data_IF_013616355775
#
_entry.id   IF_013616355775
#
_cell.length_a   1.000
_cell.length_b   1.000
_cell.length_c   1.000
_cell.angle_alpha   90.00
_cell.angle_beta   90.00
_cell.angle_gamma   90.00
#
_symmetry.space_group_name_H-M   'P 1'
#
loop_
_entity.id
_entity.type
_entity.pdbx_description
1 polymer ?
#
# COMPACT_ATOMS: atom_id res chain seq x y z
N UNK A 1 -7.31 60.01 38.58
CA UNK A 1 -7.12 58.50 38.55
C UNK A 1 -7.55 57.94 37.34
N UNK A 2 -7.26 57.33 36.27
CA UNK A 2 -8.02 56.66 34.73
C UNK A 2 -7.23 55.75 35.07
N UNK A 3 -8.44 54.91 35.01
CA UNK A 3 -8.21 52.99 35.35
C UNK A 3 -8.21 52.64 33.63
N UNK A 4 -7.07 52.13 33.28
CA UNK A 4 -6.95 51.49 31.41
C UNK A 4 -7.70 50.77 31.70
N UNK A 5 -9.04 50.48 30.48
CA UNK A 5 -9.58 49.35 29.81
C UNK A 5 -8.96 48.43 29.04
N UNK A 6 -8.53 47.37 29.87
CA UNK A 6 -7.95 46.45 28.70
C UNK A 6 -8.93 45.66 27.81
N UNK A 7 -9.20 45.74 26.05
CA UNK A 7 -9.48 45.02 25.56
C UNK A 7 -9.21 43.87 25.49
N UNK A 8 -9.71 42.64 25.57
CA UNK A 8 -9.40 41.49 25.63
C UNK A 8 -9.65 40.77 24.00
N UNK A 9 -8.78 40.90 23.07
CA UNK A 9 -8.66 40.58 21.88
C UNK A 9 -9.51 39.23 21.82
N UNK A 10 -10.43 38.77 21.12
CA UNK A 10 -10.85 37.31 21.52
C UNK A 10 -9.38 36.32 20.53
N UNK A 11 -9.88 35.13 21.36
CA UNK A 11 -8.74 33.89 20.72
C UNK A 11 -9.51 33.35 19.75
N UNK A 12 -9.18 33.65 18.26
CA UNK A 12 -9.57 32.59 17.34
C UNK A 12 -9.78 31.58 17.71
N UNK A 13 -11.07 30.63 17.34
CA UNK A 13 -11.17 29.68 17.61
C UNK A 13 -10.46 28.57 16.75
N UNK A 14 -9.80 27.98 17.14
CA UNK A 14 -9.03 26.73 16.46
C UNK A 14 -10.09 26.09 15.92
N UNK A 15 -10.74 26.02 14.77
CA UNK A 15 -11.76 25.12 14.11
C UNK A 15 -10.71 23.75 14.16
N UNK A 16 -11.21 22.67 14.32
CA UNK A 16 -10.61 21.56 14.33
C UNK A 16 -10.46 21.16 13.10
N UNK A 17 -8.92 20.30 12.53
CA UNK A 17 -8.86 20.45 11.29
C UNK A 17 -9.36 18.93 10.94
N UNK A 18 -10.84 18.79 9.95
CA UNK A 18 -11.20 18.11 9.93
C UNK A 18 -10.52 16.27 9.28
N UNK A 19 -10.79 15.60 9.94
CA UNK A 19 -9.58 14.63 9.16
C UNK A 19 -9.55 13.77 7.84
N UNK A 20 -8.54 13.81 7.14
CA UNK A 20 -8.75 12.99 6.04
C UNK A 20 -9.17 12.21 5.75
N UNK A 21 -10.58 11.40 5.29
CA UNK A 21 -10.80 10.28 4.88
C UNK A 21 -9.74 9.54 3.80
N UNK A 22 -9.82 8.17 3.91
CA UNK A 22 -8.75 6.99 3.32
C UNK A 22 -9.39 5.96 3.10
N UNK A 23 -9.59 5.46 1.80
CA UNK A 23 -10.16 4.00 1.80
C UNK A 23 -9.66 3.35 0.76
N UNK A 24 -9.10 1.96 1.69
CA UNK A 24 -8.32 0.91 0.94
C UNK A 24 -9.13 -0.01 0.57
N UNK A 25 -9.26 -0.22 -0.86
CA UNK A 25 -9.76 -1.46 -1.88
C UNK A 25 -9.16 -1.76 -2.26
N UNK A 26 -8.69 -3.40 -1.92
CA UNK A 26 -8.26 -4.44 -2.31
C UNK A 26 -8.89 -6.46 -1.81
N UNK A 27 -7.93 -6.91 -2.15
CA UNK A 27 -7.79 -8.45 -1.00
C UNK A 27 -6.98 -8.87 -0.70
N UNK A 28 -6.44 -9.99 -0.07
CA UNK A 28 -5.31 -10.51 0.95
C UNK A 28 -4.10 -9.65 0.81
N UNK A 29 -3.84 -9.30 -0.21
CA UNK A 29 -2.70 -8.00 -0.24
C UNK A 29 -2.84 -6.85 0.51
N UNK A 30 -3.87 -6.49 0.48
CA UNK A 30 -4.39 -4.97 1.30
C UNK A 30 -4.61 -5.83 3.01
N UNK A 31 -5.18 -6.45 3.08
CA UNK A 31 -6.00 -6.72 4.60
C UNK A 31 -4.90 -7.79 5.33
N UNK A 32 -3.74 -8.25 4.40
CA UNK A 32 -2.50 -9.18 5.24
C UNK A 32 -3.03 -10.17 5.75
N UNK A 33 -3.26 -11.93 4.48
CA UNK A 33 -3.71 -12.93 4.61
C UNK A 33 -3.03 -13.46 5.94
N UNK A 34 -3.28 -14.14 6.60
CA UNK A 34 -2.98 -14.59 7.61
C UNK A 34 -1.84 -15.74 7.60
N UNK A 35 -1.42 -16.24 6.37
CA UNK A 35 -0.81 -17.30 5.78
C UNK A 35 1.00 -17.24 6.89
N UNK A 36 0.60 -18.26 7.45
CA UNK A 36 1.91 -18.70 8.41
C UNK A 36 2.06 -17.55 9.48
N UNK A 37 2.72 -16.70 9.49
CA UNK A 37 3.03 -15.95 10.65
C UNK A 37 2.74 -14.61 10.67
N UNK A 38 1.81 -14.45 9.25
CA UNK A 38 0.98 -12.90 9.46
C UNK A 38 -0.17 -12.70 10.22
N UNK A 39 -0.55 -13.30 11.04
CA UNK A 39 -2.40 -12.79 11.20
C UNK A 39 -1.79 -11.56 12.47
N UNK A 40 -0.30 -11.58 12.54
CA UNK A 40 -0.26 -10.27 13.28
C UNK A 40 -0.40 -8.83 12.74
N UNK A 41 -0.66 -9.11 11.04
CA UNK A 41 -0.62 -7.95 10.21
C UNK A 41 -2.50 -7.71 10.04
N UNK A 42 -3.16 -9.20 9.61
CA UNK A 42 -4.75 -9.13 9.78
C UNK A 42 -5.22 -8.42 11.33
N UNK A 43 -4.58 -8.76 11.92
CA UNK A 43 -5.18 -8.71 13.37
C UNK A 43 -4.58 -6.98 14.25
N UNK A 44 -4.07 -6.57 12.92
CA UNK A 44 -3.13 -5.38 13.71
C UNK A 44 -4.17 -4.01 13.66
N UNK A 45 -4.36 -3.47 15.45
CA UNK A 45 -5.12 -2.39 15.66
C UNK A 45 -6.86 -2.38 15.21
N UNK A 46 -7.58 -3.66 14.56
CA UNK A 46 -8.54 -3.45 13.87
C UNK A 46 -9.68 -2.45 14.12
N UNK A 47 -9.42 -2.30 15.64
CA UNK A 47 -10.16 -0.99 16.26
C UNK A 47 -10.06 0.39 15.86
N UNK A 48 -8.72 0.29 14.97
CA UNK A 48 -8.37 2.01 14.89
C UNK A 48 -9.28 2.30 13.05
N UNK A 49 -9.32 0.98 12.63
CA UNK A 49 -9.96 1.47 11.70
C UNK A 49 -11.21 1.18 10.79
N UNK A 50 -11.87 1.47 10.04
CA UNK A 50 -13.26 0.83 9.56
C UNK A 50 -13.11 0.03 8.47
N UNK A 51 -13.50 -1.25 9.20
CA UNK A 51 -14.15 -2.30 8.00
C UNK A 51 -15.29 -2.43 7.99
N UNK A 52 -15.50 -2.33 6.56
CA UNK A 52 -17.04 -1.98 6.00
C UNK A 52 -17.43 -3.30 5.46
N UNK A 53 -17.10 -4.44 5.99
CA UNK A 53 -17.45 -6.06 5.39
C UNK A 53 -17.57 -6.23 6.79
N UNK A 54 -17.57 -5.60 8.05
CA UNK A 54 -17.21 -6.25 9.36
C UNK A 54 -16.96 -7.41 10.09
N UNK A 55 -15.40 -7.96 8.79
CA UNK A 55 -14.71 -8.62 9.32
C UNK A 55 -13.78 -8.50 10.56
N UNK A 56 -13.52 -7.27 11.17
CA UNK A 56 -12.71 -6.97 11.98
C UNK A 56 -11.49 -7.00 12.30
N UNK A 57 -10.99 -6.83 10.67
CA UNK A 57 -9.65 -6.63 9.44
C UNK A 57 -9.34 -4.98 10.04
N UNK A 58 -8.02 -5.48 10.87
CA UNK A 58 -7.13 -3.91 10.56
C UNK A 58 -6.45 -4.23 9.51
N UNK A 59 -5.29 -4.84 9.42
CA UNK A 59 -4.42 -5.08 7.89
C UNK A 59 -3.49 -4.09 7.51
N UNK A 60 -2.93 -4.20 6.62
CA UNK A 60 -2.01 -2.67 5.97
C UNK A 60 -2.39 -1.58 6.14
N UNK A 61 -4.08 -1.17 6.28
CA UNK A 61 -4.69 0.35 6.22
C UNK A 61 -4.67 0.41 7.99
N UNK A 62 -4.42 -0.36 9.14
CA UNK A 62 -4.12 -0.26 10.26
C UNK A 62 -2.79 0.01 10.51
N UNK A 63 -1.54 -0.29 9.95
CA UNK A 63 -0.37 0.02 10.08
C UNK A 63 -0.07 1.18 9.43
N UNK A 64 -0.71 2.11 8.48
CA UNK A 64 -0.85 3.07 7.46
C UNK A 64 -1.26 3.73 8.98
N UNK A 65 -2.71 3.48 9.13
CA UNK A 65 -3.03 4.80 10.58
C UNK A 65 -2.76 4.87 11.94
N UNK A 66 -1.93 4.23 11.89
CA UNK A 66 -0.80 3.82 12.96
C UNK A 66 0.60 4.67 12.62
N UNK A 67 1.05 4.69 11.59
CA UNK A 67 2.38 5.19 10.97
C UNK A 67 2.07 7.13 10.90
N UNK A 68 0.72 6.88 10.60
CA UNK A 68 0.09 8.51 10.71
C UNK A 68 0.22 9.58 11.64
N UNK A 69 -0.51 8.18 12.38
CA UNK A 69 -0.71 9.24 13.90
C UNK A 69 0.61 9.03 14.51
N UNK A 70 1.42 8.03 14.45
CA UNK A 70 2.83 8.28 14.67
C UNK A 70 3.62 9.80 14.62
N UNK A 71 3.49 10.06 13.30
CA UNK A 71 4.03 11.72 12.76
C UNK A 71 3.01 12.75 12.86
N UNK A 72 1.91 12.54 14.20
CA UNK A 72 1.04 13.73 14.02
C UNK A 72 -0.10 14.12 13.18
N UNK A 73 -0.59 13.00 12.39
CA UNK A 73 -1.73 13.07 11.09
C UNK A 73 -2.75 12.79 11.09
N UNK A 74 -4.07 12.98 10.92
CA UNK A 74 -5.22 12.40 11.41
C UNK A 74 -5.75 12.27 10.02
N UNK A 75 -6.01 10.55 9.82
CA UNK A 75 -6.77 10.09 9.19
C UNK A 75 -7.62 9.14 9.77
N UNK A 76 -9.04 9.70 8.91
CA UNK A 76 -10.14 8.14 9.41
C UNK A 76 -9.74 6.96 8.00
N UNK A 77 -9.53 6.01 8.63
CA UNK A 77 -8.82 5.01 7.61
C UNK A 77 -9.77 4.27 7.74
N UNK A 78 -10.58 3.51 6.22
CA UNK A 78 -11.46 2.52 6.06
C UNK A 78 -10.85 2.25 5.15
N UNK A 79 -11.59 0.25 5.18
CA UNK A 79 -10.90 -0.91 4.29
C UNK A 79 -12.20 -1.47 3.91
N UNK A 80 -12.64 -1.50 2.50
CA UNK A 80 -13.06 -2.35 1.78
C UNK A 80 -12.25 -3.53 1.16
N UNK A 81 -12.27 -4.97 1.70
CA UNK A 81 -11.33 -5.56 1.06
C UNK A 81 -11.95 -7.54 1.08
N UNK A 82 -11.97 -8.03 -0.46
CA UNK A 82 -11.98 -9.38 -0.38
C UNK A 82 -11.56 -10.40 -1.13
N UNK A 83 -10.99 -11.36 -0.03
CA UNK A 83 -9.81 -12.30 -0.77
C UNK A 83 -9.80 -12.77 -1.85
N UNK A 84 -9.04 -13.07 -2.98
CA UNK A 84 -8.47 -13.33 -3.95
C UNK A 84 -9.69 -12.77 -5.42
N UNK A 85 -10.31 -11.52 -4.91
CA UNK A 85 -11.17 -10.51 -6.43
C UNK A 85 -10.00 -9.82 -6.37
N UNK A 86 -10.20 -9.12 -7.63
CA UNK A 86 -10.29 -8.00 -8.08
C UNK A 86 -11.12 -6.74 -8.32
N UNK A 87 -10.72 -5.53 -8.76
CA UNK A 87 -11.56 -4.34 -8.68
C UNK A 87 -13.21 -4.57 -9.55
N UNK A 88 -13.09 -5.86 -10.40
CA UNK A 88 -14.30 -6.06 -11.19
C UNK A 88 -15.28 -6.29 -10.12
N UNK A 89 -14.71 -7.36 -9.07
CA UNK A 89 -15.81 -7.90 -7.94
C UNK A 89 -16.44 -6.37 -7.12
N UNK A 90 -15.29 -5.55 -6.69
CA UNK A 90 -15.89 -4.27 -5.99
C UNK A 90 -16.46 -3.68 -6.83
N UNK A 91 -15.99 -3.20 -7.92
CA UNK A 91 -17.32 -2.59 -8.86
C UNK A 91 -18.98 -2.97 -8.79
N UNK A 92 -18.92 -4.34 -8.84
CA UNK A 92 -20.17 -5.57 -9.24
C UNK A 92 -21.00 -5.39 -8.34
N UNK A 93 -20.28 -5.77 -7.02
CA UNK A 93 -20.71 -5.96 -5.98
C UNK A 93 -20.80 -5.35 -4.32
N UNK A 94 -19.74 -4.73 -4.21
CA UNK A 94 -19.05 -3.50 -3.33
C UNK A 94 -19.58 -2.10 -3.52
N UNK A 95 -19.92 -2.06 -4.68
CA UNK A 95 -19.92 -0.47 -5.31
C UNK A 95 -20.93 1.17 -4.21
N UNK A 96 -21.58 0.52 -3.61
CA UNK A 96 -22.53 1.11 -2.67
C UNK A 96 -21.36 1.43 -1.47
N UNK A 97 -20.72 0.68 -1.27
CA UNK A 97 -20.18 0.70 0.05
C UNK A 97 -18.46 1.41 -0.14
N UNK A 98 -18.23 1.40 -1.72
CA UNK A 98 -16.82 2.10 -1.94
C UNK A 98 -17.28 3.68 -2.70
N UNK A 99 -18.32 3.79 -3.38
CA UNK A 99 -18.87 4.95 -3.96
C UNK A 99 -19.26 6.03 -3.09
N UNK A 100 -18.42 6.47 -2.43
CA UNK A 100 -18.62 7.46 -0.88
C UNK A 100 -17.70 8.60 -1.39
N UNK A 101 -17.92 9.68 -0.38
CA UNK A 101 -17.04 11.06 -0.46
C UNK A 101 -15.35 11.05 0.32
N UNK A 102 -15.12 10.08 -0.38
CA UNK A 102 -13.83 9.95 0.51
C UNK A 102 -12.81 11.28 -0.32
N UNK A 103 -11.78 11.52 0.81
CA UNK A 103 -10.36 12.26 0.32
C UNK A 103 -9.43 11.24 -0.71
N UNK A 104 -8.92 10.49 -0.37
CA UNK A 104 -7.76 9.51 -1.13
C UNK A 104 -8.67 7.93 -0.82
N UNK A 105 -8.47 7.40 -2.32
CA UNK A 105 -8.69 6.18 -2.13
C UNK A 105 -7.98 5.20 -2.78
N UNK A 106 -6.97 4.00 -2.01
CA UNK A 106 -6.52 2.98 -2.87
C UNK A 106 -6.55 1.70 -3.70
N UNK A 107 -6.57 1.53 -4.60
CA UNK A 107 -6.64 0.54 -5.76
C UNK A 107 -6.28 -0.66 -5.46
N UNK A 108 -6.36 -1.75 -5.42
CA UNK A 108 -5.50 -2.59 -5.10
C UNK A 108 -6.54 -4.01 -6.01
N UNK A 109 -6.02 -4.71 -7.61
CA UNK A 109 -6.59 -5.41 -8.02
C UNK A 109 -5.76 -6.98 -7.67
N UNK A 110 -5.98 -7.61 -8.65
CA UNK A 110 -5.46 -9.20 -9.01
C UNK A 110 -3.73 -8.91 -8.55
N UNK A 111 -2.95 -9.67 -8.18
CA UNK A 111 -2.06 -9.80 -8.29
C UNK A 111 -1.32 -10.24 -9.35
N UNK A 112 -2.03 -11.05 -9.99
CA UNK A 112 -1.83 -11.77 -11.57
C UNK A 112 -2.12 -10.53 -12.59
N UNK A 113 -3.04 -9.60 -12.32
CA UNK A 113 -3.87 -8.70 -13.29
C UNK A 113 -4.82 -9.39 -14.04
N UNK A 114 -5.03 -10.55 -14.09
CA UNK A 114 -6.29 -11.34 -14.03
C UNK A 114 -6.05 -12.39 -13.60
N UNK A 115 -7.00 -13.03 -13.24
CA UNK A 115 -7.19 -14.69 -12.76
C UNK A 115 -7.19 -16.04 -13.88
N UNK A 116 -7.93 -15.78 -14.89
CA UNK A 116 -8.08 -16.48 -15.82
C UNK A 116 -6.63 -16.19 -16.93
N UNK A 117 -6.58 -15.09 -17.48
CA UNK A 117 -5.29 -14.72 -17.97
C UNK A 117 -4.42 -13.59 -17.68
N UNK A 118 -3.47 -14.34 -16.94
CA UNK A 118 -2.53 -14.30 -16.16
C UNK A 118 -1.35 -12.48 -17.13
N UNK A 119 -1.11 -11.62 -16.96
CA UNK A 119 -0.73 -10.81 -17.37
C UNK A 119 -1.27 -9.89 -18.34
N UNK A 120 -2.60 -9.72 -17.83
CA UNK A 120 -3.68 -9.15 -18.80
C UNK A 120 -4.32 -8.04 -18.21
N UNK A 121 -3.88 -6.67 -18.43
CA UNK A 121 -3.96 -5.57 -17.87
C UNK A 121 -5.57 -5.36 -17.95
N UNK A 122 -6.58 -5.73 -19.09
CA UNK A 122 -7.71 -5.27 -19.33
C UNK A 122 -8.89 -5.20 -18.47
N UNK A 123 -9.11 -5.95 -17.80
CA UNK A 123 -10.21 -5.99 -16.41
C UNK A 123 -9.33 -4.83 -14.90
N UNK A 124 -8.01 -4.79 -15.05
CA UNK A 124 -7.45 -3.45 -14.08
C UNK A 124 -7.90 -2.34 -14.68
N UNK A 125 -7.11 -1.97 -16.30
CA UNK A 125 -7.71 -0.67 -17.02
C UNK A 125 -8.88 -0.36 -16.70
N UNK A 126 -10.10 -1.24 -17.06
CA UNK A 126 -11.27 -0.68 -17.22
C UNK A 126 -12.00 -0.51 -15.52
N UNK A 127 -11.75 -1.20 -14.78
CA UNK A 127 -12.44 -1.76 -13.74
C UNK A 127 -12.10 -0.53 -12.30
N UNK A 128 -10.43 0.14 -12.60
CA UNK A 128 -9.66 1.10 -11.91
C UNK A 128 -10.55 2.48 -12.49
N UNK A 129 -11.01 2.60 -14.15
CA UNK A 129 -11.38 4.15 -14.40
C UNK A 129 -12.89 3.92 -14.28
N UNK A 130 -13.33 2.87 -14.15
CA UNK A 130 -15.12 3.50 -13.86
C UNK A 130 -15.18 3.49 -12.26
N UNK A 131 -14.48 2.71 -11.05
CA UNK A 131 -14.43 3.25 -9.89
C UNK A 131 -13.68 4.54 -9.89
N UNK A 132 -12.55 4.98 -10.56
CA UNK A 132 -12.29 6.64 -10.21
C UNK A 132 -13.41 7.44 -10.79
N UNK A 133 -14.12 7.24 -11.93
CA UNK A 133 -15.51 8.09 -12.43
C UNK A 133 -16.68 7.95 -11.43
N UNK A 134 -17.10 7.08 -10.71
CA UNK A 134 -17.94 7.09 -9.83
C UNK A 134 -17.38 7.52 -8.46
N UNK A 135 -16.27 7.63 -7.69
CA UNK A 135 -15.69 8.52 -6.69
C UNK A 135 -15.49 9.65 -7.26
N UNK A 136 -14.93 10.45 -8.27
CA UNK A 136 -15.04 11.80 -8.83
C UNK A 136 -16.15 12.70 -8.55
N UNK A 137 -17.28 11.09 -9.02
CA UNK A 137 -19.17 12.12 -9.10
C UNK A 137 -19.42 12.18 -7.60
N UNK A 138 -18.48 11.69 -6.11
CA UNK A 138 -19.09 11.77 -4.79
C UNK A 138 -18.18 13.45 -4.09
N UNK A 139 -17.18 13.05 -4.89
CA UNK A 139 -16.36 13.97 -4.40
C UNK A 139 -14.99 14.38 -5.90
N UNK A 140 -15.38 15.46 -6.46
CA UNK A 140 -14.42 16.40 -7.52
C UNK A 140 -12.86 16.40 -7.46
N UNK A 141 -12.41 16.17 -6.40
CA UNK A 141 -11.13 16.34 -4.93
C UNK A 141 -10.59 15.16 -5.12
N UNK A 142 -11.34 14.08 -5.19
CA UNK A 142 -10.92 12.63 -4.63
C UNK A 142 -9.58 12.16 -5.27
N UNK A 143 -8.29 12.11 -4.46
CA UNK A 143 -7.14 11.34 -4.67
C UNK A 143 -7.00 9.67 -4.90
N UNK A 144 -7.26 9.63 -6.24
CA UNK A 144 -7.27 7.96 -5.69
C UNK A 144 -5.83 7.48 -7.18
N UNK A 145 -5.76 6.50 -6.44
CA UNK A 145 -4.27 6.10 -6.70
C UNK A 145 -3.78 4.28 -6.85
N UNK A 146 -3.61 3.25 -7.62
CA UNK A 146 -3.14 2.17 -7.67
C UNK A 146 -2.43 1.67 -6.79
N UNK A 147 -2.58 0.72 -6.23
CA UNK A 147 -1.49 -0.37 -5.83
C UNK A 147 -0.35 -1.30 -6.65
N UNK A 148 0.81 -1.03 -7.04
CA UNK A 148 1.39 -2.01 -7.80
C UNK A 148 1.96 -2.82 -6.75
N UNK A 149 1.80 -4.47 -7.05
CA UNK A 149 1.96 -4.92 -5.84
C UNK A 149 3.61 -6.06 -6.48
N UNK A 150 3.50 -6.97 -5.28
CA UNK A 150 4.91 -7.33 -5.55
C UNK A 150 4.57 -8.66 -6.55
N UNK A 151 5.96 -9.63 -6.69
CA UNK A 151 6.19 -10.66 -7.35
C UNK A 151 5.62 -11.94 -6.69
N UNK A 152 4.81 -12.87 -7.35
CA UNK A 152 4.27 -13.49 -6.74
C UNK A 152 5.60 -14.86 -6.64
N UNK A 153 6.29 -15.50 -5.40
CA UNK A 153 7.55 -16.31 -5.80
C UNK A 153 7.24 -17.67 -5.90
N UNK A 154 5.69 -18.25 -6.09
CA UNK A 154 5.00 -19.53 -6.47
C UNK A 154 4.50 -19.16 -7.82
N UNK A 155 4.34 -18.20 -8.56
CA UNK A 155 4.22 -17.67 -10.08
C UNK A 155 5.65 -17.80 -11.20
N UNK A 156 7.13 -17.33 -10.43
CA UNK A 156 8.62 -17.01 -10.96
C UNK A 156 9.02 -18.57 -10.76
N UNK A 157 8.71 -18.93 -9.54
CA UNK A 157 9.57 -20.20 -9.39
C UNK A 157 8.85 -21.49 -9.46
N UNK A 158 7.84 -21.87 -9.37
CA UNK A 158 6.94 -22.72 -9.28
C UNK A 158 6.71 -23.17 -10.99
N UNK A 159 6.89 -24.56 -11.30
CA UNK A 159 6.32 -24.84 -12.61
C UNK A 159 4.91 -24.93 -12.96
N UNK A 160 4.60 -24.54 -14.39
CA UNK A 160 2.75 -23.87 -14.75
C UNK A 160 2.72 -22.51 -13.80
N UNK A 161 3.49 -21.39 -13.57
CA UNK A 161 3.18 -20.40 -13.21
C UNK A 161 3.43 -19.09 -13.88
N UNK A 162 2.54 -18.66 -14.23
CA UNK A 162 2.53 -17.51 -15.75
C UNK A 162 4.41 -16.41 -15.81
N UNK A 163 4.81 -16.18 -14.53
CA UNK A 163 6.28 -15.89 -14.78
C UNK A 163 7.01 -16.68 -14.84
N UNK A 164 7.14 -18.19 -14.90
CA UNK A 164 8.08 -19.65 -14.64
C UNK A 164 8.97 -19.29 -15.46
N UNK A 165 9.88 -19.30 -14.83
CA UNK A 165 11.54 -19.24 -15.44
C UNK A 165 12.20 -17.44 -15.96
N UNK A 166 11.06 -16.54 -15.66
CA UNK A 166 11.55 -14.97 -15.68
C UNK A 166 12.62 -14.76 -14.75
N UNK A 167 12.80 -13.39 -14.42
CA UNK A 167 13.47 -12.95 -12.94
C UNK A 167 12.42 -12.59 -12.01
N UNK A 168 12.68 -12.68 -10.68
CA UNK A 168 11.87 -12.29 -9.64
C UNK A 168 11.13 -10.68 -9.48
N UNK A 169 12.13 -10.02 -9.96
CA UNK A 169 11.65 -8.83 -10.50
C UNK A 169 10.56 -8.43 -11.53
N UNK A 170 10.21 -9.58 -12.80
CA UNK A 170 9.42 -9.09 -13.95
C UNK A 170 7.92 -9.10 -13.22
N UNK A 171 7.45 -10.10 -12.69
CA UNK A 171 6.10 -9.98 -12.59
C UNK A 171 6.07 -8.74 -12.31
N UNK A 172 6.32 -8.02 -10.51
CA UNK A 172 6.25 -6.47 -10.03
C UNK A 172 6.13 -5.72 -11.58
N UNK A 173 7.40 -5.74 -12.13
CA UNK A 173 7.27 -5.00 -13.10
C UNK A 173 6.03 -4.58 -14.30
N UNK A 174 5.40 -6.02 -14.66
CA UNK A 174 4.89 -6.30 -15.52
C UNK A 174 3.47 -5.50 -14.72
N UNK A 175 2.94 -5.28 -13.45
CA UNK A 175 2.03 -5.29 -12.35
C UNK A 175 2.22 -3.67 -12.80
N UNK A 176 3.58 -2.93 -12.48
CA UNK A 176 3.80 -1.95 -12.13
C UNK A 176 3.16 -1.01 -14.05
N UNK A 177 3.98 -1.28 -14.92
CA UNK A 177 3.76 -1.40 -16.25
C UNK A 177 1.80 -1.29 -16.50
N UNK A 178 0.86 -2.23 -16.00
CA UNK A 178 -0.26 -2.10 -16.04
C UNK A 178 -1.05 -1.27 -15.61
N UNK A 179 -0.32 -0.78 -13.95
CA UNK A 179 -1.19 0.13 -13.46
C UNK A 179 -0.67 1.57 -14.49
N UNK A 180 0.35 2.20 -14.81
CA UNK A 180 0.74 2.97 -15.45
C UNK A 180 0.13 3.35 -16.52
N UNK A 181 -0.37 1.95 -17.43
CA UNK A 181 -1.17 2.09 -18.09
C UNK A 181 -2.57 2.73 -18.53
N UNK A 182 -3.13 1.81 -17.18
CA UNK A 182 -4.75 2.24 -16.47
C UNK A 182 -4.25 3.73 -16.10
N UNK A 183 -3.59 4.28 -15.18
CA UNK A 183 -3.18 5.57 -14.77
C UNK A 183 -3.54 6.42 -16.22
N UNK A 184 -2.54 6.19 -17.40
CA UNK A 184 -2.39 6.72 -18.26
C UNK A 184 -4.11 6.89 -19.31
N UNK A 185 -4.97 5.61 -19.11
CA UNK A 185 -6.49 5.35 -19.79
C UNK A 185 -7.23 6.24 -18.86
N UNK A 186 -6.92 7.25 -17.50
CA UNK A 186 -7.89 7.34 -16.96
C UNK A 186 -7.15 9.06 -16.08
N UNK A 187 -7.30 9.98 -16.91
CA UNK A 187 -7.12 11.36 -16.21
C UNK A 187 -7.25 11.15 -14.87
N UNK A 188 -7.90 10.60 -14.23
CA UNK A 188 -9.11 10.80 -12.46
C UNK A 188 -8.17 9.84 -11.73
N UNK A 189 -7.32 9.00 -12.26
CA UNK A 189 -6.26 8.54 -11.59
C UNK A 189 -4.95 9.11 -11.68
N UNK A 190 -4.66 9.33 -10.55
CA UNK A 190 -3.35 10.52 -10.15
C UNK A 190 -2.52 9.99 -9.78
N UNK A 191 -2.14 8.56 -9.56
CA UNK A 191 -0.25 8.02 -9.51
C UNK A 191 -0.74 6.52 -9.27
N UNK A 192 0.39 5.69 -9.26
CA UNK A 192 0.56 4.39 -8.89
C UNK A 192 1.75 4.17 -7.46
N UNK A 193 0.87 3.49 -6.67
CA UNK A 193 2.35 3.40 -5.38
C UNK A 193 3.02 2.03 -5.69
N UNK A 194 4.14 2.42 -5.83
CA UNK A 194 5.29 1.05 -6.29
C UNK A 194 5.83 0.34 -4.72
N UNK A 195 4.60 -0.32 -5.05
CA UNK A 195 5.26 -1.18 -3.66
C UNK A 195 6.17 -2.41 -4.06
N UNK A 196 5.90 -3.08 -5.16
CA UNK A 196 6.46 -4.20 -5.55
C UNK A 196 7.79 -3.60 -6.48
N UNK A 197 8.12 -2.66 -6.59
CA UNK A 197 9.21 -2.10 -6.72
C UNK A 197 10.00 -2.14 -5.91
N UNK A 198 9.52 -1.64 -4.60
CA UNK A 198 10.15 -1.88 -3.32
C UNK A 198 10.69 -3.27 -2.71
N UNK A 199 9.81 -4.11 -2.87
CA UNK A 199 10.55 -4.80 -2.72
C UNK A 199 11.34 -5.85 -3.71
N UNK A 200 11.71 -5.67 -5.20
CA UNK A 200 12.55 -5.69 -6.29
C UNK A 200 14.07 -5.06 -5.15
N UNK A 201 13.68 -4.13 -5.01
CA UNK A 201 14.48 -3.21 -4.30
C UNK A 201 15.36 -3.37 -3.05
N UNK A 202 14.42 -4.19 -2.39
CA UNK A 202 15.10 -5.30 -0.86
C UNK A 202 15.72 -6.00 -1.45
N UNK A 203 15.46 -7.03 -2.61
CA UNK A 203 16.02 -8.35 -3.00
C UNK A 203 17.46 -7.47 -3.52
N UNK A 204 17.54 -6.75 -4.51
CA UNK A 204 18.90 -6.20 -5.66
C UNK A 204 19.80 -5.54 -4.36
N UNK A 205 18.98 -5.19 -2.94
CA UNK A 205 20.10 -4.95 -2.31
C UNK A 205 20.47 -5.71 -1.08
N UNK A 206 20.36 -7.29 -1.79
CA UNK A 206 20.51 -8.08 -0.23
C UNK A 206 19.99 -8.34 1.01
N UNK A 207 18.70 -7.49 1.01
CA UNK A 207 18.30 -6.93 1.73
C UNK A 207 17.10 -8.52 2.52
N UNK A 208 16.77 -9.07 1.51
CA UNK A 208 15.38 -9.85 1.07
C UNK A 208 16.24 -11.23 0.42
N UNK A 209 15.60 -12.34 0.69
CA UNK A 209 15.76 -13.01 -0.51
C UNK A 209 15.18 -13.13 -1.71
N UNK A 210 15.69 -13.30 -2.81
CA UNK A 210 15.20 -13.46 -4.50
C UNK A 210 14.27 -14.98 -4.35
N UNK A 211 14.46 -16.04 -3.53
CA UNK A 211 14.09 -17.30 -3.64
C UNK A 211 13.27 -18.11 -2.60
N UNK A 212 12.17 -17.47 -1.72
CA UNK A 212 11.37 -18.22 -0.60
C UNK A 212 12.10 -19.20 -0.49
N UNK A 213 11.90 -20.59 -1.73
CA UNK A 213 12.88 -21.98 -1.49
C UNK A 213 14.33 -22.26 -1.19
N UNK A 214 14.65 -21.94 -1.36
CA UNK A 214 16.15 -21.99 -0.90
C UNK A 214 16.11 -21.24 0.19
N UNK A 215 17.47 -21.75 0.34
CA UNK A 215 18.04 -21.48 2.27
C UNK A 215 18.85 -19.56 2.12
N UNK A 216 18.37 -18.89 3.03
CA UNK A 216 18.76 -17.73 2.81
C UNK A 216 20.28 -17.43 2.93
N UNK A 217 20.58 -16.39 2.59
CA UNK A 217 22.03 -15.16 3.37
C UNK A 217 21.97 -15.02 4.48
N UNK A 218 22.85 -15.13 5.48
CA UNK A 218 23.12 -14.61 6.11
C UNK A 218 22.93 -13.12 6.52
N UNK A 219 21.33 -12.90 7.33
CA UNK A 219 21.09 -11.17 7.90
C UNK A 219 19.89 -11.13 6.39
N UNK A 220 19.29 -11.89 5.48
CA UNK A 220 18.56 -11.81 4.29
C UNK A 220 17.13 -12.50 5.22
N UNK A 221 16.31 -11.46 4.73
CA UNK A 221 14.69 -11.79 5.67
C UNK A 221 14.18 -12.47 4.17
N UNK A 222 12.93 -12.76 4.36
CA UNK A 222 12.03 -13.43 3.53
C UNK A 222 10.51 -12.32 3.71
N UNK A 223 10.14 -11.85 2.73
CA UNK A 223 9.10 -10.92 2.39
C UNK A 223 7.65 -11.44 2.74
N UNK A 224 8.02 -13.11 1.58
CA UNK A 224 6.45 -13.46 1.57
C UNK A 224 6.20 -14.21 2.79
N UNK A 225 5.15 -14.53 2.91
CA UNK A 225 4.86 -15.66 4.11
C UNK A 225 5.15 -17.38 3.50
N UNK A 226 5.01 -17.82 4.06
CA UNK A 226 5.60 -19.44 3.87
C UNK A 226 4.95 -20.32 2.54
N UNK A 227 3.83 -19.39 2.11
CA UNK A 227 2.96 -19.98 0.82
C UNK A 227 4.00 -19.00 -0.33
N UNK A 228 4.42 -18.40 -0.26
CA UNK A 228 5.61 -17.83 -1.05
C UNK A 228 4.46 -16.99 -2.05
N UNK A 229 3.14 -16.47 -1.56
CA UNK A 229 2.07 -15.62 -1.63
C UNK A 229 2.17 -14.43 -1.50
N UNK A 230 1.53 -15.05 -0.53
CA UNK A 230 1.40 -13.85 0.58
C UNK A 230 2.65 -12.62 1.06
N UNK A 231 2.13 -11.66 1.98
CA UNK A 231 3.88 -11.04 2.18
C UNK A 231 3.77 -11.47 3.76
N UNK A 232 5.15 -11.74 4.23
CA UNK A 232 5.01 -11.88 5.78
C UNK A 232 4.88 -10.72 6.78
N UNK A 233 5.24 -10.38 7.60
CA UNK A 233 4.94 -9.33 8.71
C UNK A 233 6.50 -8.29 8.10
N UNK A 234 7.16 -8.54 7.30
CA UNK A 234 8.39 -7.97 6.64
C UNK A 234 7.63 -7.44 5.07
N UNK A 235 7.07 -8.20 4.64
CA UNK A 235 6.43 -7.49 3.14
C UNK A 235 5.75 -6.44 3.26
N UNK A 236 4.76 -6.56 4.37
CA UNK A 236 3.08 -5.74 4.36
C UNK A 236 3.74 -4.28 5.37
N UNK A 237 5.09 -4.51 5.98
CA UNK A 237 5.61 -3.51 7.20
C UNK A 237 6.27 -2.55 5.95
N UNK A 238 7.07 -3.26 4.77
CA UNK A 238 7.36 -2.45 3.81
C UNK A 238 6.46 -1.92 2.62
N UNK A 239 4.94 -2.41 2.44
CA UNK A 239 4.26 -1.94 1.72
C UNK A 239 2.97 -0.79 2.65
N UNK A 240 3.33 -1.14 3.89
CA UNK A 240 2.38 0.08 4.65
C UNK A 240 3.48 1.19 4.22
N UNK A 241 4.85 1.44 4.64
CA UNK A 241 5.73 2.61 4.91
C UNK A 241 5.96 2.90 3.74
N UNK A 242 5.80 2.73 2.20
CA UNK A 242 5.54 2.72 0.83
C UNK A 242 4.52 3.56 0.55
N UNK A 243 3.43 3.19 0.83
CA UNK A 243 1.89 3.64 0.80
C UNK A 243 1.96 5.09 1.76
N UNK A 244 2.90 5.15 3.08
CA UNK A 244 2.85 6.31 4.12
C UNK A 244 3.35 7.12 3.49
N UNK A 245 4.85 6.69 2.58
CA UNK A 245 5.63 8.09 2.14
C UNK A 245 5.25 8.20 0.39
N UNK A 246 4.53 7.59 -0.24
CA UNK A 246 3.59 8.22 -1.19
C UNK A 246 2.76 8.75 -0.98
N UNK A 247 1.41 8.51 -0.01
CA UNK A 247 0.53 9.36 0.40
C UNK A 247 0.65 10.79 1.03
N UNK A 248 1.31 10.56 1.88
CA UNK A 248 1.52 11.81 2.65
C UNK A 248 2.91 12.74 2.24
N UNK A 249 3.41 12.18 0.79
CA UNK A 249 4.80 12.96 0.46
C UNK A 249 5.87 13.05 1.04
N UNK A 250 6.07 12.10 2.30
CA UNK A 250 7.22 12.45 3.38
C UNK A 250 8.14 10.95 3.17
N UNK A 251 9.43 11.62 3.76
CA UNK A 251 10.03 10.27 3.54
C UNK A 251 9.64 9.45 5.04
N UNK A 252 9.49 7.86 4.91
CA UNK A 252 9.59 6.98 5.52
C UNK A 252 10.32 6.61 6.64
N UNK A 253 11.69 7.07 6.52
CA UNK A 253 12.53 7.26 7.77
C UNK A 253 12.43 8.28 9.18
N UNK A 254 11.00 9.13 8.66
CA UNK A 254 10.17 9.61 9.80
C UNK A 254 9.93 8.93 11.08
N UNK A 255 9.13 7.78 10.73
CA UNK A 255 9.22 6.78 11.52
C UNK A 255 10.01 5.89 12.67
N UNK A 256 11.47 6.45 12.12
CA UNK A 256 12.76 5.79 12.92
C UNK A 256 13.05 4.36 13.14
N UNK A 257 14.16 4.19 13.65
CA UNK A 257 14.52 2.88 13.79
C UNK A 257 13.55 2.09 14.64
N UNK A 258 13.94 2.57 16.08
CA UNK A 258 13.24 2.03 16.71
C UNK A 258 11.19 2.42 16.98
N UNK A 259 11.16 2.38 16.14
CA UNK A 259 9.35 2.40 15.47
C UNK A 259 8.38 1.39 16.25
N UNK A 260 7.53 2.02 17.12
CA UNK A 260 6.71 1.00 17.89
C UNK A 260 5.69 0.17 17.38
N UNK A 261 5.84 0.20 15.93
CA UNK A 261 4.71 -0.43 14.71
C UNK A 261 5.71 -1.41 14.21
N UNK A 262 6.61 -1.21 13.92
CA UNK A 262 7.47 -2.50 14.04
C UNK A 262 7.69 -3.28 15.08
N UNK A 263 7.91 -2.96 16.17
CA UNK A 263 7.98 -3.67 17.32
C UNK A 263 7.09 -4.53 17.55
N UNK A 264 6.18 -3.67 17.52
CA UNK A 264 4.85 -5.21 17.77
C UNK A 264 4.21 -5.97 16.95
N UNK A 265 4.81 -5.70 15.30
CA UNK A 265 5.06 -6.72 14.30
C UNK A 265 6.46 -7.56 14.70
N UNK A 266 7.04 -7.75 15.55
CA UNK A 266 8.02 -8.59 16.07
C UNK A 266 9.26 -8.21 14.97
N UNK A 267 9.48 -7.18 14.73
CA UNK A 267 10.46 -6.57 13.67
C UNK A 267 11.76 -5.80 14.57
N UNK A 268 13.02 -6.05 14.16
CA UNK A 268 13.98 -5.54 14.80
C UNK A 268 14.27 -4.18 14.60
N UNK A 269 15.01 -3.14 15.10
CA UNK A 269 15.12 -1.87 14.97
C UNK A 269 16.12 -1.75 13.90
N UNK A 270 16.58 -2.80 13.60
CA UNK A 270 18.03 -2.50 12.41
C UNK A 270 17.37 -2.70 10.66
N UNK A 271 16.00 -3.99 11.17
CA UNK A 271 15.78 -4.60 9.68
C UNK A 271 14.36 -3.26 9.54
N UNK A 272 13.70 -2.82 10.78
CA UNK A 272 12.64 -1.46 10.50
C UNK A 272 13.53 -0.62 9.74
N UNK A 273 14.43 0.01 10.43
CA UNK A 273 15.45 1.77 9.44
C UNK A 273 16.14 0.48 8.13
N UNK A 274 16.19 -0.34 7.71
CA UNK A 274 16.28 -0.72 6.63
C UNK A 274 15.17 -0.63 5.50
N UNK A 275 14.27 -1.31 5.97
CA UNK A 275 12.91 -1.33 5.19
C UNK A 275 12.51 0.10 4.76
N UNK A 276 11.92 0.99 6.07
CA UNK A 276 12.16 2.45 5.19
C UNK A 276 13.07 3.10 5.04
N UNK A 277 14.39 3.15 4.70
CA UNK A 277 15.36 2.99 4.09
C UNK A 277 14.97 2.86 2.25
N UNK A 278 14.88 1.48 1.78
CA UNK A 278 13.87 0.80 0.73
C UNK A 278 12.92 1.71 0.09
N UNK A 279 12.08 2.03 1.39
CA UNK A 279 10.79 3.11 0.71
C UNK A 279 11.44 3.66 0.44
N UNK A 280 12.04 4.54 1.14
CA UNK A 280 12.81 5.79 0.77
C UNK A 280 13.22 6.13 -0.23
N UNK A 281 14.34 4.92 -0.72
CA UNK A 281 14.74 4.98 -1.89
C UNK A 281 13.86 4.44 -3.25
N UNK A 282 13.12 3.99 -3.40
CA UNK A 282 11.89 3.92 -4.17
C UNK A 282 11.21 4.59 -4.12
N UNK A 283 10.81 5.51 -3.43
CA UNK A 283 10.12 6.60 -3.92
C UNK A 283 11.19 8.13 -4.44
N UNK A 284 11.84 8.06 -3.90
CA UNK A 284 12.94 9.12 -4.55
C UNK A 284 13.19 8.82 -6.02
N UNK A 285 13.60 7.76 -6.31
CA UNK A 285 13.48 7.13 -7.55
C UNK A 285 12.11 7.09 -8.75
N UNK A 286 11.10 7.00 -8.27
CA UNK A 286 10.37 7.91 -8.90
C UNK A 286 10.08 9.07 -9.35
N UNK A 287 10.75 10.46 -8.44
CA UNK A 287 10.23 11.07 -8.61
C UNK A 287 11.62 11.60 -10.01
N UNK A 288 12.43 10.80 -10.23
CA UNK A 288 13.63 11.25 -11.25
C UNK A 288 12.74 11.14 -12.88
N UNK A 289 13.64 11.83 -13.96
CA UNK A 289 12.65 11.88 -15.14
C UNK A 289 12.92 10.34 -15.78
N UNK A 290 11.69 10.41 -16.41
CA UNK A 290 12.32 8.23 -17.19
C UNK A 290 13.64 8.22 -18.00
N UNK A 291 14.36 9.03 -18.94
CA UNK A 291 15.60 8.73 -18.83
C UNK A 291 16.57 8.36 -17.62
N UNK A 292 16.20 8.86 -16.73
CA UNK A 292 17.64 8.65 -15.48
C UNK A 292 16.84 7.18 -15.21
N UNK A 293 15.96 6.90 -14.35
CA UNK A 293 15.03 5.53 -14.61
C UNK A 293 15.72 4.32 -15.33
N UNK A 294 16.06 4.47 -16.09
CA UNK A 294 16.11 3.00 -17.47
C UNK A 294 17.94 2.69 -17.26
N UNK A 295 18.97 3.87 -16.58
CA UNK A 295 20.05 4.06 -16.33
C UNK A 295 20.35 3.41 -14.93
N UNK A 296 19.92 3.29 -13.59
CA UNK A 296 19.64 3.12 -12.10
C UNK A 296 19.69 1.74 -12.16
#
# INVERSE_FOLDING_TARGET
MSHPFFIRTPMARHQPVSATKILFVGNSFTYGDPAGDAPLVQDFRPHTVSDLNGSNIGGVPALFKAMTDAVGLHYEVSLETEGGNGLDFHYDTRHAAIVKPWDIVLLQSYSTLDEDDPGNPAKLIRFSSLLAQALHRQNPAVDVRLTATWSRADQTWLAGGAWHGEGIDRMALDVRHACDAAAAASHLITGVIPVGEAWNRAIALGVACANPYQRFAPGEINLWAPDAYHGSVYGYYLEAATIFGQVMGRDPRLLGAFDPIARELGIEARMAGALQAIAAAQLAAQDLPQQVRRAA
#
